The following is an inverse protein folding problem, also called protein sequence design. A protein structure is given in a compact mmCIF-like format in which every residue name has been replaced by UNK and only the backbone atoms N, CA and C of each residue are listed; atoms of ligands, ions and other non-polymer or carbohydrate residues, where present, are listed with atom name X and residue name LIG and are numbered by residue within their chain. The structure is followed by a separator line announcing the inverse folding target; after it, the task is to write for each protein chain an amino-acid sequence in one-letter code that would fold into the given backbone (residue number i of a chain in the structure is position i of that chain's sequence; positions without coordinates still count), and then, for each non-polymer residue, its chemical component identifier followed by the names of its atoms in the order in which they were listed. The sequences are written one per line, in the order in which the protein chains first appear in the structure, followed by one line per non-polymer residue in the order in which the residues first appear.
data_IF_986442577693
#
_entry.id   IF_986442577693
#
_cell.length_a   1.000
_cell.length_b   1.000
_cell.length_c   1.000
_cell.angle_alpha   90.00
_cell.angle_beta   90.00
_cell.angle_gamma   90.00
#
_symmetry.space_group_name_H-M   'P 1'
#
loop_
_entity.id
_entity.type
_entity.pdbx_description
1 polymer ?
#
# COMPACT_ATOMS: atom_id res chain seq x y z
N UNK A 1 12.22 15.09 32.33
CA UNK A 1 12.53 13.97 31.88
C UNK A 1 14.16 13.79 30.87
N UNK A 2 14.97 13.11 31.18
CA UNK A 2 16.38 13.11 30.59
C UNK A 2 16.33 12.33 29.48
N UNK A 3 16.65 13.22 28.28
CA UNK A 3 16.75 12.91 27.22
C UNK A 3 17.55 12.06 26.85
N UNK A 4 17.42 11.10 26.69
CA UNK A 4 18.33 9.54 26.65
C UNK A 4 18.62 9.44 24.70
N UNK A 5 19.39 10.22 24.22
CA UNK A 5 19.59 10.10 22.73
C UNK A 5 19.59 8.49 22.45
N UNK A 6 19.63 8.11 21.81
CA UNK A 6 19.17 6.65 20.69
C UNK A 6 19.12 5.93 21.93
N UNK A 7 18.50 6.07 23.30
CA UNK A 7 18.49 4.76 24.36
C UNK A 7 17.23 3.58 23.79
N UNK A 8 16.39 4.48 22.83
CA UNK A 8 14.74 3.42 22.39
C UNK A 8 15.83 2.37 20.99
N UNK A 9 15.98 2.76 20.30
CA UNK A 9 17.08 2.14 19.52
C UNK A 9 17.99 1.00 19.87
N UNK A 10 18.27 1.47 20.83
CA UNK A 10 19.32 0.33 21.45
C UNK A 10 18.53 -0.85 22.34
N UNK A 11 17.30 -0.21 23.12
CA UNK A 11 16.55 -1.03 23.60
C UNK A 11 15.87 -2.25 22.42
N UNK A 12 15.38 -1.70 21.81
CA UNK A 12 14.54 -2.35 20.71
C UNK A 12 15.34 -3.22 19.77
N UNK A 13 17.00 -2.63 19.57
CA UNK A 13 17.48 -3.81 18.85
C UNK A 13 18.10 -4.83 20.36
N UNK A 14 18.05 -4.56 21.36
CA UNK A 14 18.15 -5.77 22.50
C UNK A 14 17.41 -6.75 22.43
N UNK A 15 16.06 -6.00 22.79
CA UNK A 15 14.67 -6.83 22.71
C UNK A 15 14.75 -8.01 21.49
N UNK A 16 15.08 -7.57 20.05
CA UNK A 16 15.40 -7.93 18.89
C UNK A 16 15.73 -9.33 18.46
N UNK A 17 16.82 -8.93 18.58
CA UNK A 17 18.17 -9.92 18.31
C UNK A 17 17.93 -11.71 18.69
N UNK A 18 17.23 -11.70 20.29
CA UNK A 18 17.28 -12.97 20.47
C UNK A 18 16.50 -13.92 19.42
N UNK A 19 15.24 -13.36 19.20
CA UNK A 19 14.28 -13.79 18.18
C UNK A 19 14.43 -14.40 17.10
N UNK A 20 15.54 -13.63 16.46
CA UNK A 20 15.60 -13.39 14.86
C UNK A 20 15.79 -14.88 14.19
N UNK A 21 16.80 -15.88 14.68
CA UNK A 21 16.82 -16.81 14.25
C UNK A 21 15.97 -17.68 14.36
N UNK A 22 15.17 -17.91 15.66
CA UNK A 22 14.03 -18.58 15.67
C UNK A 22 12.77 -18.37 15.05
N UNK A 23 12.39 -16.74 14.59
CA UNK A 23 11.50 -16.64 13.23
C UNK A 23 11.53 -17.25 12.03
N UNK A 24 12.67 -17.76 11.44
CA UNK A 24 13.27 -18.04 10.39
C UNK A 24 12.53 -19.59 10.47
N UNK A 25 12.87 -20.20 12.09
CA UNK A 25 12.47 -21.74 11.99
C UNK A 25 10.78 -22.05 12.38
N UNK A 26 10.40 -20.83 13.25
CA UNK A 26 9.04 -20.78 13.46
C UNK A 26 7.67 -20.65 11.94
N UNK A 27 8.26 -20.35 11.15
CA UNK A 27 8.03 -19.70 9.43
C UNK A 27 8.10 -21.06 9.16
N UNK A 28 8.34 -22.30 9.60
CA UNK A 28 8.80 -23.25 8.47
C UNK A 28 6.77 -24.02 9.19
N UNK A 29 5.85 -23.45 8.94
CA UNK A 29 4.82 -24.03 9.69
C UNK A 29 4.00 -24.26 8.10
N UNK A 30 2.96 -25.00 8.27
CA UNK A 30 1.98 -25.25 7.33
C UNK A 30 1.26 -24.31 7.03
N UNK A 31 0.65 -23.45 8.37
CA UNK A 31 -0.48 -22.53 7.80
C UNK A 31 0.79 -21.15 7.27
N UNK A 32 1.90 -21.46 7.47
CA UNK A 32 2.48 -20.15 6.71
C UNK A 32 2.02 -19.97 5.21
N UNK A 33 1.95 -20.83 4.68
CA UNK A 33 1.78 -20.90 3.26
C UNK A 33 0.61 -20.44 2.36
N UNK A 34 -0.81 -20.69 3.46
CA UNK A 34 -1.93 -19.87 3.07
C UNK A 34 -1.99 -18.44 3.71
N UNK A 35 -1.41 -18.06 5.00
CA UNK A 35 -1.20 -16.63 5.34
C UNK A 35 -0.25 -15.82 3.78
N UNK A 36 1.03 -16.61 3.68
CA UNK A 36 1.54 -15.94 2.23
C UNK A 36 0.56 -15.56 1.43
N UNK A 37 0.04 -16.46 0.64
CA UNK A 37 -0.95 -16.64 0.13
C UNK A 37 -2.10 -15.51 -0.13
N UNK A 38 -2.62 -15.21 1.23
CA UNK A 38 -3.72 -14.82 1.59
C UNK A 38 -3.15 -12.80 1.70
N UNK A 39 -2.43 -13.12 2.12
CA UNK A 39 -1.20 -11.82 2.48
C UNK A 39 -0.82 -10.74 1.24
N UNK A 40 -0.36 -11.94 0.21
CA UNK A 40 -0.31 -11.24 -1.31
C UNK A 40 -1.16 -10.82 -1.96
N UNK A 41 -2.39 -11.40 -1.82
CA UNK A 41 -3.12 -10.91 -2.65
C UNK A 41 -3.95 -9.35 -1.96
N UNK A 42 -4.07 -9.63 -0.41
CA UNK A 42 -4.63 -8.27 0.33
C UNK A 42 -3.53 -7.08 0.23
N UNK A 43 -2.50 -7.13 -0.01
CA UNK A 43 -1.50 -6.43 -0.09
C UNK A 43 -1.13 -5.65 -1.30
N UNK A 44 -1.54 -6.40 -2.54
CA UNK A 44 -1.45 -6.50 -4.07
C UNK A 44 -2.54 -5.75 -4.34
N UNK A 45 -3.80 -5.91 -4.37
CA UNK A 45 -5.03 -4.88 -4.85
C UNK A 45 -4.94 -4.03 -4.36
N UNK A 46 -4.85 -3.42 -3.20
CA UNK A 46 -5.02 -1.83 -2.51
C UNK A 46 -3.54 -1.31 -3.33
N UNK A 47 -2.74 -2.07 -3.71
CA UNK A 47 -1.46 -1.01 -4.27
C UNK A 47 -1.63 -0.94 -5.90
N UNK A 48 -2.32 -2.18 -6.30
CA UNK A 48 -2.36 -1.73 -8.01
C UNK A 48 -3.67 -1.05 -8.12
N UNK A 49 -4.54 -0.94 -6.92
CA UNK A 49 -6.12 -0.06 -7.31
C UNK A 49 -5.40 1.89 -6.94
N UNK A 50 -4.72 1.80 -5.99
CA UNK A 50 -4.03 3.21 -5.66
C UNK A 50 -2.42 3.63 -6.64
N UNK A 51 -2.02 2.86 -7.24
CA UNK A 51 -1.25 2.87 -8.30
C UNK A 51 -2.07 3.21 -9.88
N UNK A 52 -3.13 2.91 -9.66
CA UNK A 52 -3.77 2.93 -11.32
C UNK A 52 -4.65 4.52 -10.68
N UNK A 53 -5.20 4.69 -9.87
CA UNK A 53 -5.48 6.41 -9.29
C UNK A 53 -4.60 7.36 -9.73
N UNK A 54 -3.29 7.19 -8.73
CA UNK A 54 -1.95 7.61 -9.37
C UNK A 54 -1.56 8.05 -10.76
N UNK A 55 -1.87 7.05 -11.24
CA UNK A 55 -1.12 6.77 -12.67
C UNK A 55 -2.06 7.89 -13.47
N UNK A 56 -3.45 7.98 -13.37
CA UNK A 56 -4.55 8.56 -14.02
C UNK A 56 -4.26 10.08 -13.80
N UNK A 57 -3.96 10.16 -12.48
CA UNK A 57 -4.17 12.08 -11.60
C UNK A 57 -2.56 11.76 -11.79
N UNK A 58 -1.57 11.50 -12.65
CA UNK A 58 0.00 12.06 -12.35
C UNK A 58 0.43 12.27 -14.17
N UNK A 59 -0.83 12.37 -14.83
CA UNK A 59 -0.58 12.32 -16.35
C UNK A 59 0.46 11.13 -16.90
N UNK A 60 0.21 9.84 -15.93
CA UNK A 60 1.04 9.06 -16.75
C UNK A 60 1.98 8.79 -16.22
N UNK A 61 2.72 9.10 -15.61
CA UNK A 61 3.80 10.14 -14.94
C UNK A 61 4.55 8.69 -13.89
N UNK A 62 3.47 8.70 -13.01
CA UNK A 62 3.92 8.01 -12.22
C UNK A 62 2.85 6.58 -12.08
N UNK A 63 2.83 5.40 -12.17
CA UNK A 63 2.50 4.26 -12.72
C UNK A 63 2.39 3.07 -11.82
N UNK A 64 1.72 2.17 -12.33
CA UNK A 64 2.30 0.99 -11.54
C UNK A 64 3.56 -0.26 -11.47
N UNK A 65 4.52 0.59 -12.25
CA UNK A 65 5.65 -0.67 -12.23
C UNK A 65 6.87 0.14 -11.07
N UNK A 66 6.24 1.65 -11.15
CA UNK A 66 7.43 2.00 -9.90
C UNK A 66 6.25 2.19 -8.36
N UNK A 67 4.95 1.56 -8.09
CA UNK A 67 4.78 1.49 -7.31
C UNK A 67 4.74 -0.12 -6.75
N UNK A 68 4.75 -0.76 -7.87
CA UNK A 68 5.13 -2.10 -7.11
C UNK A 68 6.99 -2.23 -7.02
N UNK A 69 7.80 -1.97 -7.53
CA UNK A 69 9.04 -1.96 -7.12
C UNK A 69 9.21 -1.74 -5.84
N UNK A 70 8.76 -0.02 -5.80
CA UNK A 70 9.09 0.67 -4.23
C UNK A 70 8.40 -0.37 -3.25
N UNK A 71 7.10 -0.70 -4.07
CA UNK A 71 6.47 -1.90 -2.71
C UNK A 71 7.58 -3.31 -2.35
N UNK A 72 7.84 -3.95 -3.09
CA UNK A 72 9.04 -5.47 -3.52
C UNK A 72 9.75 -4.92 -2.59
N UNK A 73 10.66 -3.75 -3.22
CA UNK A 73 11.96 -3.56 -2.19
C UNK A 73 11.54 -2.87 -0.57
N UNK A 74 10.53 -2.11 -0.19
CA UNK A 74 10.44 -1.70 0.71
C UNK A 74 9.84 -3.39 1.68
N UNK A 75 8.79 -3.82 1.25
CA UNK A 75 8.62 -5.69 1.96
C UNK A 75 9.99 -6.08 2.35
N UNK A 76 10.60 -6.06 1.36
CA UNK A 76 11.86 -6.71 1.45
C UNK A 76 12.81 -5.75 2.75
N UNK A 77 13.43 -5.15 2.42
CA UNK A 77 13.84 -4.49 3.53
C UNK A 77 13.41 -4.39 4.87
N UNK A 78 12.12 -4.26 4.83
CA UNK A 78 10.81 -3.81 6.00
C UNK A 78 11.39 -5.47 6.94
N UNK A 79 10.93 -6.45 5.69
CA UNK A 79 10.32 -8.16 6.50
C UNK A 79 12.26 -8.52 7.30
N UNK A 80 13.49 -8.23 6.35
CA UNK A 80 14.92 -8.30 7.23
C UNK A 80 15.34 -7.80 8.52
N UNK A 81 14.89 -6.34 8.58
CA UNK A 81 15.33 -5.51 9.65
C UNK A 81 13.99 -5.00 10.47
N UNK A 82 12.73 -5.23 10.33
CA UNK A 82 11.87 -4.70 11.34
C UNK A 82 12.04 -5.18 12.91
N UNK A 83 11.99 -4.59 13.62
CA UNK A 83 11.60 -4.72 15.12
C UNK A 83 10.15 -5.71 15.07
N UNK A 84 9.22 -5.27 14.45
CA UNK A 84 7.94 -5.95 14.63
C UNK A 84 7.63 -6.50 12.88
N UNK A 85 7.78 -7.82 12.46
CA UNK A 85 7.59 -8.56 11.45
C UNK A 85 6.42 -8.46 10.97
N UNK A 86 5.66 -8.83 11.75
CA UNK A 86 4.24 -8.85 11.83
C UNK A 86 3.59 -7.81 10.96
N UNK A 87 4.03 -6.40 10.86
CA UNK A 87 3.52 -5.15 10.61
C UNK A 87 3.38 -5.45 8.82
N UNK A 88 2.89 -5.35 8.02
CA UNK A 88 2.51 -5.23 6.08
C UNK A 88 2.89 -3.74 5.81
N UNK A 89 3.84 -3.58 4.98
CA UNK A 89 4.25 -2.28 4.75
C UNK A 89 3.42 -1.88 3.19
N UNK A 90 3.16 -1.17 2.74
CA UNK A 90 2.18 -1.21 1.38
C UNK A 90 1.86 -0.04 1.47
N UNK A 91 1.51 0.33 0.00
CA UNK A 91 0.91 1.69 -0.43
C UNK A 91 -0.46 2.06 -0.05
N UNK A 92 -0.70 2.97 0.70
CA UNK A 92 -2.05 3.49 1.25
C UNK A 92 -2.84 4.61 0.56
N UNK A 93 -4.06 4.56 0.33
CA UNK A 93 -4.95 6.02 0.08
C UNK A 93 -4.41 6.91 0.59
N UNK A 94 -3.90 7.42 1.59
CA UNK A 94 -3.30 8.76 1.84
C UNK A 94 -2.09 9.39 1.03
N UNK A 95 -1.22 8.30 1.50
CA UNK A 95 0.23 8.45 0.54
C UNK A 95 -0.30 8.90 -1.10
N UNK A 96 -0.95 8.00 -1.57
CA UNK A 96 -1.20 8.18 -3.13
C UNK A 96 -2.15 9.42 -3.28
N UNK A 97 -2.88 10.00 -2.49
CA UNK A 97 -3.46 11.45 -2.07
C UNK A 97 -2.23 12.30 -2.17
N UNK A 98 -1.32 12.26 -1.15
CA UNK A 98 0.24 13.38 -1.17
C UNK A 98 0.31 12.93 -2.40
N UNK A 99 0.71 11.82 -3.07
CA UNK A 99 1.39 12.14 -4.63
C UNK A 99 0.87 12.51 -5.46
N UNK A 100 -0.35 12.56 -5.66
CA UNK A 100 -0.79 13.03 -7.06
C UNK A 100 -1.10 14.97 -6.34
N UNK A 101 -1.36 15.08 -5.31
CA UNK A 101 -1.96 16.49 -4.75
C UNK A 101 -0.43 16.92 -5.20
N UNK A 102 0.76 16.72 -4.42
CA UNK A 102 2.02 17.27 -4.85
C UNK A 102 2.52 17.33 -6.58
N UNK A 103 2.03 16.78 -7.24
CA UNK A 103 1.77 16.23 -8.52
C UNK A 103 1.79 17.94 -9.56
N UNK A 104 0.44 18.11 -9.18
CA UNK A 104 -0.57 19.14 -9.15
C UNK A 104 0.14 20.73 -8.72
N UNK A 105 0.40 20.91 -7.71
CA UNK A 105 1.20 21.85 -7.23
C UNK A 105 2.43 22.22 -7.79
N UNK A 106 3.48 20.60 -7.64
CA UNK A 106 4.97 21.01 -8.09
C UNK A 106 4.70 21.57 -9.58
N UNK A 107 3.84 20.57 -10.67
CA UNK A 107 3.96 21.40 -12.12
C UNK A 107 3.32 22.31 -12.45
N UNK A 108 2.33 22.81 -12.12
CA UNK A 108 1.71 24.43 -11.81
C UNK A 108 2.44 25.15 -11.64
N UNK A 109 3.66 25.10 -10.54
CA UNK A 109 4.60 26.14 -10.17
C UNK A 109 6.03 26.04 -11.48
N UNK A 110 5.98 25.13 -12.40
CA UNK A 110 7.45 24.64 -12.90
C UNK A 110 8.34 24.11 -12.29
N UNK A 111 7.98 23.51 -11.62
CA UNK A 111 9.76 22.17 -10.75
C UNK A 111 8.91 21.18 -11.28
N UNK A 112 10.44 20.30 -11.30
CA UNK A 112 10.42 18.93 -11.77
C UNK A 112 9.51 17.99 -10.67
N UNK A 113 8.95 17.33 -11.03
CA UNK A 113 7.51 16.21 -9.83
C UNK A 113 9.17 15.29 -9.39
N UNK A 114 9.66 14.44 -10.13
CA UNK A 114 10.71 13.46 -9.82
C UNK A 114 11.61 14.24 -8.89
N UNK A 115 12.49 15.21 -9.15
CA UNK A 115 13.18 15.54 -8.60
C UNK A 115 12.76 16.44 -7.19
N UNK A 116 11.49 16.76 -6.85
CA UNK A 116 10.78 17.40 -5.86
C UNK A 116 10.41 16.31 -4.71
N UNK A 117 10.23 15.15 -5.49
CA UNK A 117 9.68 14.03 -4.62
C UNK A 117 10.97 13.33 -3.83
N UNK A 118 12.33 13.28 -4.79
CA UNK A 118 12.92 12.43 -3.95
C UNK A 118 13.47 13.73 -3.24
N UNK A 119 13.30 14.83 -2.60
CA UNK A 119 13.93 15.60 -1.72
C UNK A 119 13.18 15.21 -0.63
N UNK A 120 11.76 15.06 -1.15
CA UNK A 120 10.80 15.32 0.02
C UNK A 120 10.80 13.66 0.47
N UNK A 121 11.26 13.02 -0.21
CA UNK A 121 12.09 11.20 0.79
C UNK A 121 13.53 11.19 1.46
N UNK A 122 14.37 12.55 1.25
CA UNK A 122 15.37 12.58 1.74
C UNK A 122 15.20 13.20 2.77
N UNK A 123 14.12 14.40 2.78
CA UNK A 123 13.85 15.39 4.15
C UNK A 123 13.04 13.95 5.21
N UNK A 124 12.41 13.18 4.65
CA UNK A 124 11.54 12.51 5.49
C UNK A 124 12.72 11.09 5.96
N UNK A 125 13.38 11.23 5.38
CA UNK A 125 14.68 10.17 5.95
C UNK A 125 15.15 10.94 6.98
N UNK A 126 15.62 11.97 6.72
CA UNK A 126 16.05 13.08 7.84
C UNK A 126 15.48 12.96 9.34
N UNK A 127 14.04 13.20 8.83
CA UNK A 127 12.98 13.70 9.90
C UNK A 127 12.91 12.52 10.72
N UNK A 128 12.57 11.22 9.87
CA UNK A 128 12.56 10.08 10.43
C UNK A 128 13.52 9.38 11.85
N UNK A 129 14.78 9.36 10.90
CA UNK A 129 16.17 8.96 11.77
C UNK A 129 16.35 10.38 13.06
N UNK A 130 15.59 11.21 12.96
CA UNK A 130 16.18 12.30 13.86
C UNK A 130 14.82 12.31 15.09
N UNK A 131 13.51 11.60 14.70
CA UNK A 131 12.46 11.06 15.31
C UNK A 131 12.98 9.65 16.28
N UNK A 132 13.35 9.10 15.73
CA UNK A 132 14.06 8.22 16.18
C UNK A 132 14.63 7.82 17.12
N UNK A 133 16.04 8.99 16.82
CA UNK A 133 16.86 9.67 17.97
C UNK A 133 16.37 10.04 19.34
N UNK A 134 15.54 10.81 18.90
CA UNK A 134 14.75 11.59 20.22
C UNK A 134 13.74 10.48 20.86
N UNK A 135 13.67 9.56 20.73
CA UNK A 135 12.33 8.85 21.39
C UNK A 135 11.24 9.07 21.21
N UNK A 136 10.87 9.71 20.21
CA UNK A 136 9.40 10.48 19.92
C UNK A 136 8.39 8.92 19.96
N UNK A 137 8.39 8.30 19.88
CA UNK A 137 7.82 6.87 19.70
C UNK A 137 6.70 6.92 21.52
N UNK A 138 7.80 7.05 22.28
CA UNK A 138 7.09 7.42 23.65
C UNK A 138 5.99 7.90 23.78
N UNK A 139 5.64 9.33 22.84
CA UNK A 139 3.99 9.68 22.77
C UNK A 139 3.08 8.90 22.05
N UNK A 140 3.62 7.81 22.02
CA UNK A 140 2.31 6.88 21.81
C UNK A 140 1.67 5.84 22.90
N UNK A 141 2.37 6.11 24.22
CA UNK A 141 1.41 5.47 24.99
C UNK A 141 0.52 6.52 25.81
N UNK A 142 0.18 8.10 25.07
CA UNK A 142 -1.37 8.56 25.20
C UNK A 142 -1.87 8.11 23.92
N UNK A 143 -2.21 7.29 23.28
CA UNK A 143 -2.79 6.46 22.04
C UNK A 143 -3.58 5.74 22.75
N UNK A 144 -4.77 5.71 23.11
CA UNK A 144 -5.65 4.78 23.38
C UNK A 144 -6.08 4.25 22.70
N UNK A 145 -7.19 3.70 22.73
CA UNK A 145 -7.94 2.40 21.74
C UNK A 145 -8.70 3.08 20.91
N UNK A 146 -9.28 4.09 21.33
CA UNK A 146 -10.34 4.72 20.66
C UNK A 146 -10.17 5.47 19.45
N UNK A 147 -8.82 6.30 19.56
CA UNK A 147 -8.20 7.14 17.89
C UNK A 147 -8.27 5.41 17.17
N UNK A 148 -7.01 4.49 17.59
CA UNK A 148 -6.85 3.52 16.27
C UNK A 148 -8.07 3.08 16.05
N UNK A 149 -9.03 2.67 16.40
CA UNK A 149 -10.35 1.82 16.16
C UNK A 149 -11.05 3.05 14.97
N UNK A 150 -10.99 4.60 15.61
CA UNK A 150 -11.37 5.51 14.49
C UNK A 150 -10.81 6.22 13.57
N UNK A 151 -10.10 5.67 13.38
CA UNK A 151 -8.79 5.69 12.30
C UNK A 151 -8.78 4.20 11.47
N UNK A 152 -8.91 3.01 12.09
CA UNK A 152 -9.40 1.96 11.42
C UNK A 152 -10.53 2.01 10.68
N UNK A 153 -11.64 2.55 11.12
CA UNK A 153 -12.73 3.08 10.88
C UNK A 153 -12.51 4.09 9.02
N UNK A 154 -11.50 5.23 9.59
CA UNK A 154 -11.55 6.09 8.46
C UNK A 154 -10.74 5.68 7.47
N UNK A 155 -9.89 4.94 7.47
CA UNK A 155 -9.32 4.14 6.37
C UNK A 155 -10.10 2.99 5.97
N UNK A 156 -10.66 2.37 6.34
CA UNK A 156 -11.99 1.57 5.51
C UNK A 156 -13.23 2.43 4.90
N UNK A 157 -13.34 3.65 5.27
CA UNK A 157 -14.29 4.25 4.53
C UNK A 157 -13.32 4.97 3.36
N UNK A 158 -12.04 5.29 3.25
CA UNK A 158 -11.27 6.21 2.40
C UNK A 158 -10.96 4.97 1.40
N UNK A 159 -10.87 3.23 1.71
CA UNK A 159 -11.00 2.42 0.87
C UNK A 159 -11.86 2.13 0.02
N UNK A 160 -13.35 2.24 1.08
CA UNK A 160 -14.66 1.71 0.18
C UNK A 160 -14.89 3.40 -1.15
N UNK A 161 -14.70 4.60 -0.37
CA UNK A 161 -14.67 5.40 -1.00
C UNK A 161 -13.87 5.58 -2.99
N UNK A 162 -12.84 4.90 -2.39
CA UNK A 162 -11.63 4.84 -3.81
C UNK A 162 -12.10 3.86 -4.41
N UNK A 163 -12.50 2.42 -4.03
CA UNK A 163 -13.20 1.20 -5.04
C UNK A 163 -14.05 1.96 -5.69
N UNK A 164 -15.35 2.86 -5.45
CA UNK A 164 -16.39 3.75 -5.81
C UNK A 164 -15.85 4.34 -7.06
N UNK A 165 -14.61 5.17 -6.74
CA UNK A 165 -14.09 6.30 -7.98
C UNK A 165 -13.09 5.60 -8.81
N UNK A 166 -12.99 4.29 -8.66
CA UNK A 166 -12.17 3.61 -9.55
C UNK A 166 -13.31 2.73 -10.54
N UNK A 167 -14.04 2.79 -9.95
CA UNK A 167 -15.37 1.82 -11.08
C UNK A 167 -15.92 3.17 -12.00
N UNK A 168 -16.44 4.33 -11.11
CA UNK A 168 -16.45 5.47 -11.93
C UNK A 168 -15.80 5.93 -12.68
N UNK A 169 -13.90 5.88 -12.94
CA UNK A 169 -13.04 6.35 -13.89
C UNK A 169 -13.52 5.00 -15.16
N UNK A 170 -13.55 3.95 -14.94
CA UNK A 170 -13.41 3.27 -15.86
C UNK A 170 -15.11 3.52 -17.14
N UNK A 171 -15.81 4.69 -16.36
CA UNK A 171 -16.90 4.96 -16.93
C UNK A 171 -16.56 5.88 -17.77
N UNK A 172 -15.56 6.98 -18.16
CA UNK A 172 -14.85 8.09 -18.09
C UNK A 172 -13.71 7.43 -19.57
N UNK A 173 -13.33 6.65 -19.18
CA UNK A 173 -12.62 5.52 -20.51
C UNK A 173 -13.27 5.56 -21.04
N UNK A 174 -14.50 4.51 -21.05
CA UNK A 174 -15.38 4.13 -21.94
C UNK A 174 -16.14 4.60 -22.92
N UNK A 175 -15.11 5.16 -24.01
CA UNK A 175 -15.58 6.08 -25.04
C UNK A 175 -16.45 4.91 -26.10
N UNK A 176 -16.19 3.75 -26.43
CA UNK A 176 -16.31 3.00 -27.69
C UNK A 176 -17.46 1.98 -27.40
N UNK A 177 -17.62 1.77 -25.99
CA UNK A 177 -18.83 0.61 -26.17
C UNK A 177 -19.64 0.64 -24.35
N UNK A 178 -20.85 1.56 -23.75
CA UNK A 178 -21.74 1.27 -22.99
C UNK A 178 -21.31 -0.30 -22.24
N UNK A 179 -21.17 -1.41 -22.60
CA UNK A 179 -21.03 -2.68 -21.92
C UNK A 179 -19.77 -2.86 -20.97
N UNK A 180 -18.78 -1.91 -21.26
CA UNK A 180 -17.28 -2.11 -20.87
C UNK A 180 -17.44 -1.98 -18.81
N UNK A 181 -18.00 -0.99 -18.99
CA UNK A 181 -18.59 -0.28 -17.40
C UNK A 181 -19.25 -1.19 -16.83
N UNK A 182 -20.14 -1.45 -17.61
CA UNK A 182 -21.67 -2.73 -16.74
C UNK A 182 -20.94 -4.04 -16.25
N UNK A 183 -20.23 -4.34 -17.41
CA UNK A 183 -19.27 -5.86 -17.13
C UNK A 183 -18.18 -5.59 -15.65
N UNK A 184 -17.47 -4.67 -15.99
CA UNK A 184 -16.72 -4.15 -14.80
C UNK A 184 -17.86 -4.04 -13.06
N UNK A 185 -18.42 -3.79 -13.21
CA UNK A 185 -19.01 -3.09 -12.56
C UNK A 185 -19.79 -5.00 -11.54
N UNK A 186 -20.15 -5.47 -13.00
CA UNK A 186 -20.77 -6.77 -12.38
C UNK A 186 -19.55 -7.64 -12.38
N UNK A 187 -18.69 -7.77 -12.27
CA UNK A 187 -17.58 -8.33 -11.69
C UNK A 187 -16.91 -8.10 -10.76
N UNK A 188 -16.84 -6.93 -10.08
CA UNK A 188 -16.50 -5.99 -8.91
C UNK A 188 -17.57 -6.61 -7.85
N UNK A 189 -18.58 -6.42 -8.20
CA UNK A 189 -19.53 -6.78 -7.01
C UNK A 189 -19.56 -8.29 -6.89
N UNK A 190 -19.69 -8.93 -8.02
CA UNK A 190 -19.02 -10.90 -7.60
C UNK A 190 -17.87 -11.29 -6.97
N UNK A 191 -17.01 -10.56 -7.10
CA UNK A 191 -15.80 -10.43 -6.19
C UNK A 191 -15.71 -10.22 -5.04
N UNK A 192 -16.65 -9.12 -4.68
CA UNK A 192 -17.26 -8.78 -3.04
C UNK A 192 -17.91 -9.39 -2.55
N UNK A 193 -19.08 -10.57 -3.16
CA UNK A 193 -20.27 -10.80 -2.82
C UNK A 193 -19.76 -12.58 -2.58
N UNK A 194 -18.48 -12.91 -3.16
CA UNK A 194 -17.99 -13.84 -2.94
C UNK A 194 -16.90 -14.18 -2.22
N UNK A 195 -16.06 -12.72 -2.36
CA UNK A 195 -15.21 -12.84 -0.97
C UNK A 195 -15.86 -12.75 0.04
N UNK A 196 -16.95 -11.70 0.21
CA UNK A 196 -17.62 -11.94 1.48
C UNK A 196 -18.50 -13.34 1.91
N UNK A 197 -19.00 -14.00 1.15
CA UNK A 197 -19.22 -15.26 1.56
C UNK A 197 -18.35 -16.07 1.55
N UNK A 198 -17.19 -16.63 1.33
CA UNK A 198 -15.54 -16.91 2.16
C UNK A 198 -15.52 -16.56 3.03
N UNK A 199 -15.55 -15.20 3.88
CA UNK A 199 -15.17 -14.98 4.83
C UNK A 199 -16.73 -15.22 5.99
N UNK A 200 -18.13 -15.14 5.77
CA UNK A 200 -19.01 -15.90 6.29
C UNK A 200 -18.98 -16.89 6.61
N UNK A 201 -18.76 -17.92 5.84
CA UNK A 201 -18.49 -19.33 5.73
C UNK A 201 -17.33 -19.90 6.70
N UNK A 202 -15.93 -18.90 6.20
CA UNK A 202 -15.30 -19.02 8.12
C UNK A 202 -15.85 -18.56 9.27
N UNK A 203 -16.98 -18.05 9.01
CA UNK A 203 -17.42 -17.33 10.87
C UNK A 203 -17.98 -18.55 11.15
N UNK A 204 -19.06 -19.57 10.00
CA UNK A 204 -20.22 -20.12 10.00
C UNK A 204 -19.62 -21.24 10.99
N UNK A 205 -20.68 -22.09 11.93
CA UNK A 205 -20.60 -23.17 13.16
C UNK A 205 -20.85 -24.44 11.94
N UNK A 206 -21.59 -24.23 10.90
CA UNK A 206 -22.37 -25.48 10.31
C UNK A 206 -21.26 -26.18 9.44
N UNK A 207 -19.94 -25.69 9.15
CA UNK A 207 -19.10 -26.57 8.41
C UNK A 207 -17.75 -27.27 9.01
N UNK A 208 -17.31 -28.77 8.77
CA UNK A 208 -16.06 -28.85 9.63
C UNK A 208 -15.07 -28.08 9.24
N UNK A 209 -14.71 -28.29 10.34
CA UNK A 209 -13.40 -26.58 11.11
C UNK A 209 -12.15 -26.68 9.80
N UNK A 210 -11.65 -28.26 9.39
CA UNK A 210 -10.73 -27.80 8.49
C UNK A 210 -11.18 -26.99 7.27
N UNK A 211 -12.33 -27.43 7.06
CA UNK A 211 -12.95 -27.05 5.42
C UNK A 211 -12.86 -25.36 5.65
N UNK A 212 -13.55 -24.81 6.94
CA UNK A 212 -13.74 -23.39 7.11
C UNK A 212 -12.38 -22.53 7.12
N UNK A 213 -11.30 -23.15 7.69
CA UNK A 213 -10.01 -22.58 8.00
C UNK A 213 -9.16 -22.84 6.61
N UNK A 214 -9.52 -23.76 5.34
CA UNK A 214 -9.67 -23.60 4.23
C UNK A 214 -9.83 -22.11 3.27
N UNK A 215 -11.21 -22.34 3.68
CA UNK A 215 -11.70 -21.05 2.43
C UNK A 215 -11.66 -19.86 3.70
N UNK A 216 -11.48 -19.57 5.03
CA UNK A 216 -11.29 -18.39 5.32
C UNK A 216 -9.79 -17.68 4.69
N UNK A 217 -8.39 -18.73 5.01
CA UNK A 217 -7.69 -18.57 4.88
C UNK A 217 -7.59 -18.42 3.20
N UNK A 218 -8.07 -19.35 1.91
CA UNK A 218 -7.62 -18.85 0.31
C UNK A 218 -8.81 -18.34 -0.09
N UNK A 219 -9.91 -17.80 0.05
CA UNK A 219 -11.26 -17.12 0.08
C UNK A 219 -10.87 -16.17 -1.20
N UNK A 220 -9.96 -15.09 -0.65
CA UNK A 220 -9.51 -14.07 -1.71
C UNK A 220 -8.24 -14.29 -2.41
N UNK A 221 -7.38 -15.05 -2.55
CA UNK A 221 -7.00 -15.46 -3.35
C UNK A 221 -7.59 -16.34 -4.25
N UNK A 222 -8.47 -17.42 -4.52
CA UNK A 222 -9.25 -18.20 -4.82
C UNK A 222 -10.29 -17.28 -6.04
N UNK A 223 -11.27 -16.23 -4.90
CA UNK A 223 -11.76 -15.16 -5.65
C UNK A 223 -11.31 -14.41 -6.92
N UNK A 224 -9.97 -14.09 -6.22
CA UNK A 224 -9.23 -13.05 -7.53
C UNK A 224 -8.49 -14.35 -8.72
N UNK A 225 -8.23 -15.41 -8.33
CA UNK A 225 -8.04 -16.57 -9.41
C UNK A 225 -8.62 -16.72 -10.11
N UNK A 226 -9.89 -17.35 -9.55
CA UNK A 226 -11.08 -17.49 -10.23
C UNK A 226 -11.43 -16.44 -11.15
N UNK A 227 -12.27 -15.04 -11.24
CA UNK A 227 -12.87 -14.07 -11.22
C UNK A 227 -11.85 -13.44 -12.58
N UNK A 228 -10.26 -13.61 -12.47
CA UNK A 228 -9.71 -13.37 -13.25
C UNK A 228 -9.71 -13.35 -15.22
N UNK A 229 -9.50 -14.97 -14.84
CA UNK A 229 -9.59 -15.49 -16.13
C UNK A 229 -11.00 -15.63 -16.96
N UNK A 230 -12.11 -15.34 -15.38
CA UNK A 230 -13.33 -15.87 -15.70
C UNK A 230 -14.04 -14.95 -16.58
N UNK A 231 -13.13 -13.76 -16.99
CA UNK A 231 -13.96 -12.35 -17.79
C UNK A 231 -13.38 -12.76 -19.25
N UNK A 232 -12.46 -13.65 -19.45
CA UNK A 232 -11.79 -13.97 -20.92
C UNK A 232 -13.03 -15.10 -21.64
N UNK A 233 -13.66 -15.96 -20.50
CA UNK A 233 -14.56 -17.14 -20.81
C UNK A 233 -15.78 -15.86 -21.98
N UNK A 234 -16.36 -16.88 -23.12
CA UNK A 234 -17.53 -16.78 -23.88
C UNK A 234 -17.88 -15.78 -24.09
N UNK A 235 -19.03 -14.87 -23.94
CA UNK A 235 -19.58 -13.47 -24.91
C UNK A 235 -19.00 -12.46 -23.96
N UNK A 236 -18.18 -13.06 -22.76
CA UNK A 236 -17.57 -11.41 -22.51
C UNK A 236 -16.18 -11.19 -22.81
N UNK A 237 -15.63 -12.05 -23.53
CA UNK A 237 -14.21 -12.30 -24.39
C UNK A 237 -14.42 -11.13 -25.81
N UNK A 238 -15.17 -10.72 -25.67
CA UNK A 238 -15.96 -9.41 -26.54
C UNK A 238 -15.47 -8.32 -26.51
N UNK A 239 -15.79 -7.97 -24.93
CA UNK A 239 -15.83 -6.97 -24.53
C UNK A 239 -14.29 -6.59 -24.16
N UNK A 240 -13.76 -5.80 -24.42
CA UNK A 240 -12.23 -5.19 -23.87
C UNK A 240 -12.45 -4.29 -23.23
N UNK A 241 -12.36 -5.65 -21.66
CA UNK A 241 -11.88 -4.92 -20.41
C UNK A 241 -10.95 -3.57 -20.17
N UNK A 242 -10.53 -2.97 -19.75
CA UNK A 242 -9.32 -1.93 -19.39
C UNK A 242 -8.76 -2.75 -18.49
N UNK A 243 -7.49 -2.98 -18.22
CA UNK A 243 -6.42 -3.81 -17.71
C UNK A 243 -5.32 -2.43 -17.47
N UNK A 244 -4.41 -2.41 -16.25
CA UNK A 244 -3.74 -1.88 -15.67
C UNK A 244 -2.59 -1.55 -16.83
N UNK A 245 -2.62 -0.49 -16.95
CA UNK A 245 -1.08 0.12 -18.04
C UNK A 245 0.10 -0.42 -16.94
N UNK A 246 0.63 -1.47 -17.85
CA UNK A 246 1.78 -1.90 -17.37
C UNK A 246 2.91 -1.57 -18.65
N UNK A 247 4.07 -1.05 -18.39
CA UNK A 247 5.39 -0.91 -19.11
C UNK A 247 5.92 -2.14 -19.11
N UNK A 248 7.22 -2.53 -20.19
CA UNK A 248 7.75 -3.94 -20.36
C UNK A 248 8.23 -3.92 -18.78
N UNK A 249 8.82 -5.85 -18.50
CA UNK A 249 9.52 -6.04 -17.12
C UNK A 249 10.58 -4.95 -16.79
N UNK A 250 10.05 -4.65 -15.57
CA UNK A 250 11.39 -3.46 -14.65
C UNK A 250 11.41 -2.22 -15.46
N UNK A 251 11.22 -2.29 -16.59
CA UNK A 251 10.69 -0.66 -16.80
C UNK A 251 10.29 0.38 -16.51
N UNK A 252 10.50 1.68 -16.25
CA UNK A 252 9.84 2.72 -15.88
C UNK A 252 8.66 3.11 -16.50
N UNK A 253 7.28 3.82 -16.15
CA UNK A 253 6.11 3.86 -16.71
C UNK A 253 6.07 4.90 -17.98
N UNK A 254 7.41 5.90 -17.58
CA UNK A 254 7.68 6.75 -18.44
C UNK A 254 8.75 6.72 -19.66
N UNK A 255 9.34 7.03 -20.54
CA UNK A 255 10.72 6.84 -21.01
C UNK A 255 11.84 7.40 -20.46
N UNK A 256 12.00 7.24 -19.24
CA UNK A 256 13.14 7.49 -18.58
C UNK A 256 13.75 6.66 -17.48
N UNK A 257 15.19 7.02 -17.43
CA UNK A 257 15.57 6.57 -16.24
C UNK A 257 15.33 6.11 -14.84
N UNK A 258 15.63 4.97 -14.23
CA UNK A 258 15.30 4.99 -12.78
C UNK A 258 15.78 5.82 -11.79
N UNK A 259 17.49 6.56 -12.46
CA UNK A 259 17.56 7.12 -11.39
C UNK A 259 17.22 8.50 -12.02
N UNK A 260 16.71 9.17 -11.03
CA UNK A 260 16.68 10.75 -11.18
C UNK A 260 17.68 11.53 -10.61
N UNK A 261 18.14 12.36 -11.09
CA UNK A 261 19.12 13.30 -11.25
C UNK A 261 18.83 14.26 -9.97
N UNK A 262 18.75 13.91 -9.17
CA UNK A 262 18.09 15.12 -7.76
C UNK A 262 19.13 16.15 -7.53
N UNK A 263 20.52 16.28 -7.07
CA UNK A 263 21.38 16.58 -7.30
C UNK A 263 21.84 17.58 -7.93
N UNK A 264 21.16 17.82 -8.99
CA UNK A 264 21.36 19.01 -10.06
C UNK A 264 20.08 20.51 -9.79
N UNK A 265 20.01 20.82 -8.62
CA UNK A 265 18.88 21.61 -8.19
C UNK A 265 19.12 22.76 -7.55
N UNK A 266 18.11 24.00 -7.89
CA UNK A 266 18.10 24.96 -6.69
C UNK A 266 18.10 24.95 -5.24
N UNK A 267 19.12 25.82 -4.50
CA UNK A 267 18.63 25.26 -3.01
C UNK A 267 17.10 25.66 -2.67
N UNK A 268 16.98 26.52 -3.28
CA UNK A 268 15.20 26.76 -2.92
C UNK A 268 14.04 25.26 -3.14
N UNK A 269 14.49 24.89 -4.11
CA UNK A 269 13.39 23.44 -4.34
C UNK A 269 14.10 22.68 -3.57
N UNK A 270 14.92 22.87 -3.12
CA UNK A 270 15.39 21.71 -1.58
C UNK A 270 14.62 21.54 -0.40
N UNK A 271 15.03 23.20 -0.05
CA UNK A 271 13.96 23.92 1.00
C UNK A 271 12.54 23.79 0.87
N UNK A 272 11.60 24.00 -0.55
CA UNK A 272 10.67 24.05 -0.69
C UNK A 272 9.94 22.55 -0.53
N UNK A 273 10.66 21.33 -0.43
CA UNK A 273 10.12 20.26 -0.50
C UNK A 273 9.94 19.84 1.11
N UNK A 274 10.62 20.88 1.91
CA UNK A 274 10.75 20.38 3.78
C UNK A 274 8.93 20.43 4.17
N UNK A 275 8.53 21.30 3.61
CA UNK A 275 6.65 21.59 4.90
C UNK A 275 5.99 19.63 4.16
N UNK A 276 6.39 19.41 2.43
CA UNK A 276 5.87 18.63 2.31
C UNK A 276 6.20 17.03 2.92
N UNK A 277 7.62 16.72 3.09
CA UNK A 277 8.34 16.23 3.83
C UNK A 277 7.75 15.72 5.41
N UNK A 278 7.51 17.32 6.11
CA UNK A 278 7.09 16.84 7.40
C UNK A 278 5.52 16.14 7.48
N UNK A 279 4.96 16.51 6.19
CA UNK A 279 3.71 16.45 6.12
C UNK A 279 3.56 14.19 6.01
N UNK A 280 4.24 14.16 4.99
CA UNK A 280 4.74 12.68 4.97
C UNK A 280 5.52 12.08 6.40
N UNK A 281 6.29 12.40 6.82
CA UNK A 281 6.79 12.46 8.06
C UNK A 281 5.76 12.24 9.17
N UNK A 282 4.96 12.93 9.28
CA UNK A 282 3.73 12.49 10.61
C UNK A 282 2.75 11.66 10.02
N UNK A 283 2.79 11.21 8.95
CA UNK A 283 2.10 10.35 7.99
C UNK A 283 2.53 9.38 8.65
N UNK A 284 3.48 9.11 7.67
CA UNK A 284 4.01 7.30 7.90
C UNK A 284 4.38 7.32 9.59
N UNK A 285 4.88 8.63 9.96
CA UNK A 285 5.31 7.81 11.97
C UNK A 285 3.67 7.85 12.26
N UNK A 286 2.34 8.51 12.00
CA UNK A 286 0.85 8.29 12.73
C UNK A 286 0.30 6.64 12.18
N UNK A 287 0.65 6.16 10.92
CA UNK A 287 0.01 5.06 10.11
C UNK A 287 0.99 3.84 10.78
N UNK A 288 1.79 3.44 10.99
CA UNK A 288 3.04 2.93 11.51
C UNK A 288 2.70 2.48 13.01
N UNK A 289 2.39 3.72 13.81
CA UNK A 289 2.50 3.13 15.02
C UNK A 289 0.81 3.07 15.72
N UNK A 290 0.03 3.20 14.60
CA UNK A 290 -1.49 2.93 14.76
C UNK A 290 -1.17 1.28 14.22
N UNK A 291 -0.74 1.10 13.18
CA UNK A 291 -0.83 -0.54 12.57
C UNK A 291 -0.32 -0.91 13.97
N UNK A 292 1.21 -0.78 14.57
CA UNK A 292 1.58 -1.61 15.33
C UNK A 292 1.16 -2.17 16.78
N UNK A 293 0.09 -0.72 16.85
CA UNK A 293 -0.33 -1.11 17.94
C UNK A 293 -2.01 -1.81 18.18
N UNK A 294 -2.46 -1.89 16.73
CA UNK A 294 -3.53 -3.18 16.30
C UNK A 294 -2.97 -4.04 16.18
N UNK A 295 -1.58 -4.63 15.57
CA UNK A 295 -1.36 -5.93 15.56
C UNK A 295 -0.88 -6.26 16.86
#
# INVERSE_FOLDING_TARGET
MKLNIGAGIKNDIRQRIPFYWSDWKDACNYRTVPAVAYMYFANLLPALAFSFDMFARTNDSFGVNEVLLAQVIGCCMYSIFAAQPLVIVGVTGPIAIFAYTIYDIVTTQGYDYFVFWAWIGIWSFILHATLAILNACNTLTYVTKLPCDTFGLYIALVYLQKAIEILLLQWDYAESSPAVPYLSIVVALLVMVFGFACSLIGAFKLFQPEFRKAIEDYGLPLTVIFFSPFIHIGRMRSINLEALPIAGAFSPTADRSWLVPFWNVDASTVFYALPYAIAVTILFYFDHNVSALMS
#
